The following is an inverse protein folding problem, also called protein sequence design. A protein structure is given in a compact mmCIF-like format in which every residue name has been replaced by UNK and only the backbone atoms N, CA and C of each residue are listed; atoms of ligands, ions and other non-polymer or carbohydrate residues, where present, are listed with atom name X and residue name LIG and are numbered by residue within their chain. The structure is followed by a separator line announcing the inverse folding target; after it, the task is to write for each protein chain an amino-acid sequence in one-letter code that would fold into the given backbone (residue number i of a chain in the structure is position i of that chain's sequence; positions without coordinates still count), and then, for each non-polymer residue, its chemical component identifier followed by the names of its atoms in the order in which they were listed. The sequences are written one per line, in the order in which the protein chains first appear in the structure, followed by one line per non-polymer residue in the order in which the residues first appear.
data_IF_463429142258
#
_entry.id   IF_463429142258
#
_cell.length_a   1.000
_cell.length_b   1.000
_cell.length_c   1.000
_cell.angle_alpha   90.00
_cell.angle_beta   90.00
_cell.angle_gamma   90.00
#
_symmetry.space_group_name_H-M   'P 1'
#
loop_
_entity.id
_entity.type
_entity.pdbx_description
1 polymer ?
#
# COMPACT_ATOMS: atom_id res chain seq x y z
N UNK A 1 -47.37 -54.26 75.13
CA UNK A 1 -47.38 -54.48 74.29
C UNK A 1 -46.56 -53.05 73.64
N UNK A 2 -45.23 -53.30 72.96
CA UNK A 2 -44.25 -52.70 72.18
C UNK A 2 -44.86 -51.37 71.69
N UNK A 3 -45.48 -50.56 71.78
CA UNK A 3 -45.78 -49.19 70.45
C UNK A 3 -44.57 -48.94 69.45
N UNK A 4 -43.98 -49.10 68.50
CA UNK A 4 -43.42 -48.61 68.08
C UNK A 4 -43.98 -46.96 66.94
N UNK A 5 -42.95 -46.06 67.05
CA UNK A 5 -43.34 -44.46 66.18
C UNK A 5 -42.43 -44.64 65.18
N UNK A 6 -43.26 -44.41 63.86
CA UNK A 6 -42.22 -44.13 63.11
C UNK A 6 -41.78 -43.26 63.08
N UNK A 7 -40.29 -42.92 62.52
CA UNK A 7 -39.51 -41.68 62.15
C UNK A 7 -39.80 -41.53 60.56
N UNK A 8 -40.67 -40.04 60.20
CA UNK A 8 -40.40 -39.64 59.26
C UNK A 8 -39.05 -38.74 58.69
N UNK A 9 -38.78 -39.22 57.64
CA UNK A 9 -37.47 -38.78 57.28
C UNK A 9 -37.79 -37.95 56.24
N UNK A 10 -37.28 -36.59 56.64
CA UNK A 10 -37.45 -35.32 55.58
C UNK A 10 -36.56 -35.75 54.36
N UNK A 11 -36.87 -35.68 52.90
CA UNK A 11 -35.39 -35.69 51.86
C UNK A 11 -35.62 -34.11 51.64
N UNK A 12 -34.58 -33.55 52.48
CA UNK A 12 -34.13 -32.12 51.19
C UNK A 12 -33.79 -32.52 49.72
N UNK A 13 -34.88 -32.30 48.70
CA UNK A 13 -34.20 -32.25 47.03
C UNK A 13 -33.63 -31.13 47.14
N UNK A 14 -32.33 -30.89 46.88
CA UNK A 14 -31.86 -29.51 46.27
C UNK A 14 -31.81 -29.50 44.70
N UNK A 15 -32.60 -29.07 44.44
CA UNK A 15 -32.76 -28.24 43.27
C UNK A 15 -31.84 -27.51 42.62
N UNK A 16 -30.38 -28.07 42.30
CA UNK A 16 -29.22 -27.63 41.32
C UNK A 16 -30.13 -27.53 39.63
N UNK A 17 -30.64 -26.66 39.47
CA UNK A 17 -30.48 -25.60 38.44
C UNK A 17 -29.57 -25.51 38.07
N UNK A 18 -29.05 -26.01 36.22
CA UNK A 18 -28.25 -25.32 35.71
C UNK A 18 -27.91 -24.05 35.46
N UNK A 19 -26.60 -23.76 35.60
CA UNK A 19 -26.51 -22.48 35.68
C UNK A 19 -27.27 -21.98 33.63
N UNK A 20 -27.60 -20.81 33.65
CA UNK A 20 -28.29 -20.65 32.41
C UNK A 20 -26.84 -20.01 31.69
N UNK A 21 -26.44 -20.99 30.90
CA UNK A 21 -25.61 -20.55 30.13
C UNK A 21 -26.25 -18.99 28.69
N UNK A 22 -26.61 -18.20 29.03
CA UNK A 22 -27.06 -17.08 27.78
C UNK A 22 -25.45 -17.68 26.87
N UNK A 23 -26.26 -17.92 25.79
CA UNK A 23 -25.61 -17.73 25.02
C UNK A 23 -25.19 -16.52 24.39
N UNK A 24 -23.98 -16.16 24.03
CA UNK A 24 -23.71 -14.52 24.17
C UNK A 24 -24.10 -14.57 22.78
N UNK A 25 -24.78 -13.61 22.31
CA UNK A 25 -25.64 -12.84 20.86
C UNK A 25 -24.21 -13.19 19.79
N UNK A 26 -24.19 -13.32 18.14
CA UNK A 26 -22.96 -13.36 18.05
C UNK A 26 -23.58 -12.02 16.82
N UNK A 27 -22.85 -10.69 17.04
CA UNK A 27 -23.07 -9.55 16.43
C UNK A 27 -22.64 -9.82 15.00
N UNK A 28 -23.74 -8.83 13.98
CA UNK A 28 -22.97 -9.14 12.61
C UNK A 28 -22.39 -7.93 12.34
N UNK A 29 -22.16 -6.90 12.85
CA UNK A 29 -21.34 -5.84 12.74
C UNK A 29 -20.53 -5.47 13.87
N UNK A 30 -19.65 -4.66 13.76
CA UNK A 30 -19.23 -3.71 14.62
C UNK A 30 -19.02 -2.24 14.43
N UNK A 31 -19.60 -1.18 15.09
CA UNK A 31 -19.23 0.49 14.74
C UNK A 31 -18.19 0.93 15.22
N UNK A 32 -17.19 1.61 13.82
CA UNK A 32 -16.04 1.60 15.00
C UNK A 32 -15.81 3.88 14.36
N UNK A 33 -15.64 4.44 14.75
CA UNK A 33 -15.34 5.56 15.14
C UNK A 33 -14.14 6.18 14.98
N UNK A 34 -13.55 6.73 13.90
CA UNK A 34 -11.86 7.35 14.39
C UNK A 34 -11.33 9.01 13.45
N UNK A 35 -10.40 8.97 13.32
CA UNK A 35 -8.84 10.13 12.48
C UNK A 35 -8.18 9.74 11.35
N UNK A 36 -7.83 10.31 11.04
CA UNK A 36 -6.61 10.32 9.99
C UNK A 36 -6.42 8.80 8.76
N UNK A 37 -5.67 8.80 8.49
CA UNK A 37 -5.57 8.09 7.21
C UNK A 37 -4.35 7.47 6.96
N UNK A 38 -3.70 6.05 6.96
CA UNK A 38 -2.69 5.46 7.27
C UNK A 38 -2.19 5.13 8.40
N UNK A 39 -0.82 4.48 8.47
CA UNK A 39 -0.01 4.23 10.13
C UNK A 39 0.46 5.32 10.39
N UNK A 40 0.20 6.81 10.25
CA UNK A 40 0.43 7.77 11.20
C UNK A 40 1.91 7.98 11.49
N UNK A 41 3.43 7.18 10.84
CA UNK A 41 4.20 6.88 11.17
C UNK A 41 4.99 7.66 10.42
N UNK A 42 6.00 8.75 10.87
CA UNK A 42 7.17 9.81 10.32
C UNK A 42 6.09 10.47 9.63
N UNK A 43 6.59 11.46 8.25
CA UNK A 43 5.96 12.53 8.06
C UNK A 43 4.68 12.76 7.56
N UNK A 44 3.19 13.01 8.26
CA UNK A 44 2.07 13.38 7.51
C UNK A 44 2.03 14.53 6.71
N UNK A 45 1.37 13.49 5.59
CA UNK A 45 1.03 14.64 4.67
C UNK A 45 0.40 15.76 4.64
N UNK A 46 -0.53 15.73 5.29
CA UNK A 46 -1.70 17.29 5.30
C UNK A 46 -0.64 17.83 6.40
N UNK A 47 0.16 17.41 7.53
CA UNK A 47 0.67 18.12 8.39
C UNK A 47 1.83 18.54 7.42
N UNK A 48 2.20 18.31 6.56
CA UNK A 48 3.41 18.87 5.31
C UNK A 48 2.47 19.38 4.62
N UNK A 49 1.62 19.91 4.22
CA UNK A 49 0.84 20.65 3.53
C UNK A 49 0.38 22.08 4.35
N UNK A 50 -0.16 21.55 5.43
CA UNK A 50 -0.33 22.81 6.68
C UNK A 50 1.29 23.42 6.76
N UNK A 51 2.07 23.30 7.30
CA UNK A 51 3.46 23.57 6.87
C UNK A 51 3.58 24.30 6.21
N UNK A 52 4.02 23.93 5.13
CA UNK A 52 3.78 24.85 4.26
C UNK A 52 3.13 26.05 3.68
N UNK A 53 1.72 25.70 4.09
CA UNK A 53 1.10 26.96 4.23
C UNK A 53 1.13 28.25 4.84
N UNK A 54 1.92 27.59 6.10
CA UNK A 54 2.21 28.52 7.18
C UNK A 54 3.97 28.79 6.98
N UNK A 55 4.40 28.55 5.75
CA UNK A 55 5.73 29.01 5.31
C UNK A 55 6.55 28.69 5.62
N UNK A 56 6.77 27.25 6.19
CA UNK A 56 7.73 26.73 6.65
C UNK A 56 8.79 25.79 5.19
N UNK A 57 9.82 25.68 5.06
CA UNK A 57 10.71 25.15 4.93
C UNK A 57 10.85 23.86 4.03
N UNK A 58 10.66 23.14 2.99
CA UNK A 58 10.73 21.99 2.96
C UNK A 58 11.84 20.92 3.59
N UNK A 59 13.12 21.54 4.45
CA UNK A 59 13.81 21.10 5.42
C UNK A 59 13.28 21.44 6.76
N UNK A 60 12.73 22.21 7.19
CA UNK A 60 12.13 22.36 8.15
C UNK A 60 10.59 21.50 8.71
N UNK A 61 10.09 20.89 7.46
CA UNK A 61 9.26 20.27 8.02
C UNK A 61 9.92 19.00 8.05
N UNK A 62 10.75 18.38 7.21
CA UNK A 62 11.00 17.35 7.73
C UNK A 62 11.89 17.35 8.74
N UNK A 63 12.49 18.30 9.52
CA UNK A 63 13.35 17.83 10.71
C UNK A 63 12.20 18.00 11.53
N UNK A 64 11.48 18.59 11.27
CA UNK A 64 9.92 18.51 12.10
C UNK A 64 9.49 17.10 12.64
N UNK A 65 9.51 16.34 11.80
CA UNK A 65 8.64 14.87 11.79
C UNK A 65 10.03 13.63 11.71
N UNK A 66 11.34 13.96 11.13
CA UNK A 66 12.48 13.00 11.35
C UNK A 66 13.01 13.96 12.48
N UNK A 67 13.39 12.73 13.30
CA UNK A 67 14.25 13.59 14.80
C UNK A 67 15.77 12.87 14.00
N UNK A 68 17.14 13.40 14.89
CA UNK A 68 18.65 12.29 14.66
C UNK A 68 18.34 12.23 13.34
N UNK A 69 18.49 13.03 12.28
CA UNK A 69 18.73 12.86 10.96
C UNK A 69 19.25 13.85 10.30
N UNK A 70 20.19 13.79 9.30
CA UNK A 70 20.73 14.69 8.74
C UNK A 70 19.51 15.21 7.06
N UNK A 71 20.09 16.45 6.66
CA UNK A 71 19.50 16.54 5.44
C UNK A 71 20.67 16.88 4.41
N UNK A 72 20.87 15.91 3.66
CA UNK A 72 22.40 15.38 2.62
C UNK A 72 22.04 15.33 1.82
N UNK A 73 22.74 16.03 0.30
CA UNK A 73 23.35 14.88 -1.19
C UNK A 73 23.64 13.69 -1.20
N UNK A 74 23.13 12.50 -1.49
CA UNK A 74 23.84 11.41 -1.99
C UNK A 74 23.48 11.21 -3.21
N UNK A 75 24.25 10.03 -3.91
CA UNK A 75 24.30 9.97 -5.41
C UNK A 75 22.48 8.63 -5.37
N UNK A 76 22.04 9.54 -6.24
CA UNK A 76 20.68 8.99 -6.55
C UNK A 76 20.11 8.83 -7.84
N UNK A 77 21.92 7.95 -8.38
CA UNK A 77 21.71 7.93 -10.25
C UNK A 77 21.56 5.79 -10.34
N UNK A 78 21.29 5.87 -9.18
CA UNK A 78 20.64 3.98 -8.95
C UNK A 78 19.15 3.59 -10.10
N UNK A 79 19.75 2.75 -10.65
CA UNK A 79 18.50 2.42 -11.23
C UNK A 79 17.20 1.49 -10.50
N UNK A 80 15.98 1.70 -10.42
CA UNK A 80 15.57 0.84 -9.77
C UNK A 80 14.52 -0.25 -10.41
N UNK A 81 14.30 -1.25 -10.34
CA UNK A 81 12.99 -1.92 -10.93
C UNK A 81 12.05 -2.07 -9.91
N UNK A 82 11.35 -1.24 -10.39
CA UNK A 82 9.56 -1.21 -9.98
C UNK A 82 8.84 -1.57 -10.40
N UNK A 83 7.80 -2.52 -9.74
CA UNK A 83 7.11 -3.72 -10.13
C UNK A 83 5.75 -2.42 -10.07
N UNK A 84 5.03 -3.00 -11.98
CA UNK A 84 3.69 -1.90 -12.19
C UNK A 84 2.56 -3.20 -12.79
N UNK A 85 3.32 -4.49 -12.32
CA UNK A 85 2.43 -5.68 -12.72
C UNK A 85 2.10 -6.82 -11.83
N UNK A 86 1.52 -6.64 -10.86
CA UNK A 86 1.86 -7.66 -10.07
C UNK A 86 0.61 -9.10 -10.52
N UNK A 87 1.49 -10.28 -10.42
CA UNK A 87 0.89 -11.53 -10.25
C UNK A 87 -0.29 -11.85 -11.34
N UNK A 88 0.04 -11.22 -12.91
CA UNK A 88 -0.77 -10.95 -13.45
C UNK A 88 -0.65 -12.41 -14.64
N UNK A 89 -1.57 -12.77 -15.46
CA UNK A 89 -1.75 -13.88 -16.48
C UNK A 89 -1.90 -13.60 -17.83
N UNK A 90 -2.20 -12.27 -18.45
CA UNK A 90 -1.38 -10.90 -19.12
C UNK A 90 -1.30 -9.93 -19.33
N UNK A 91 -0.74 -9.31 -19.80
CA UNK A 91 -0.33 -8.18 -20.27
C UNK A 91 0.05 -7.47 -21.79
N UNK A 92 -0.79 -6.45 -22.45
CA UNK A 92 -0.02 -5.61 -23.45
C UNK A 92 0.44 -4.53 -23.25
N UNK A 93 1.02 -3.80 -24.72
CA UNK A 93 1.63 -2.87 -24.31
C UNK A 93 1.32 -2.44 -25.96
N UNK A 94 1.65 -1.05 -26.41
CA UNK A 94 1.97 -0.25 -27.44
C UNK A 94 2.32 0.59 -27.34
N UNK A 95 2.67 1.51 -28.40
CA UNK A 95 3.40 2.98 -28.63
C UNK A 95 2.03 3.76 -28.57
N UNK A 96 1.95 4.85 -27.50
CA UNK A 96 1.11 5.57 -27.70
C UNK A 96 1.31 7.11 -28.22
N UNK A 97 3.19 7.66 -28.86
CA UNK A 97 3.22 7.94 -29.48
C UNK A 97 3.42 7.61 -31.03
N UNK A 98 3.54 8.61 -31.82
CA UNK A 98 3.65 8.43 -33.46
C UNK A 98 4.90 8.29 -33.69
N UNK A 99 5.36 7.10 -34.54
CA UNK A 99 7.23 7.16 -34.72
C UNK A 99 7.59 6.33 -33.71
N UNK A 100 7.07 6.43 -32.40
CA UNK A 100 7.89 5.41 -31.84
C UNK A 100 8.37 4.36 -31.61
N UNK A 101 9.17 3.85 -31.79
CA UNK A 101 9.32 1.47 -31.86
C UNK A 101 9.50 1.40 -30.45
N UNK A 102 9.43 -0.09 -30.33
CA UNK A 102 9.57 -0.92 -29.88
C UNK A 102 10.15 -2.20 -30.21
N UNK A 103 11.25 -2.53 -28.90
CA UNK A 103 12.07 -3.47 -29.34
C UNK A 103 12.10 -4.51 -27.90
N UNK A 104 11.95 -5.79 -28.49
CA UNK A 104 11.85 -6.77 -27.56
C UNK A 104 12.90 -7.60 -27.75
N UNK A 105 13.32 -8.21 -26.27
CA UNK A 105 14.61 -9.20 -26.39
C UNK A 105 14.69 -9.75 -25.14
N UNK A 106 15.47 -11.40 -25.53
CA UNK A 106 15.50 -13.07 -24.68
C UNK A 106 16.07 -12.06 -23.66
N UNK A 107 15.63 -12.69 -22.30
CA UNK A 107 16.31 -12.61 -21.36
C UNK A 107 15.87 -11.17 -20.40
N UNK A 108 17.11 -10.98 -19.12
CA UNK A 108 17.14 -10.15 -18.40
C UNK A 108 18.09 -9.03 -18.52
N UNK A 109 18.08 -7.76 -19.57
CA UNK A 109 18.86 -6.87 -20.34
C UNK A 109 19.26 -6.10 -19.25
N UNK A 110 20.07 -5.58 -18.80
CA UNK A 110 20.65 -4.83 -18.36
C UNK A 110 20.97 -3.27 -19.32
N UNK A 111 22.15 -2.46 -19.35
CA UNK A 111 22.21 -1.13 -19.82
C UNK A 111 22.85 -1.25 -21.09
N UNK A 112 23.39 -2.73 -21.54
CA UNK A 112 23.96 -3.21 -23.00
C UNK A 112 23.16 -2.69 -24.09
N UNK A 113 23.44 -2.08 -24.97
CA UNK A 113 22.67 -1.64 -26.01
C UNK A 113 22.91 -2.62 -27.26
N UNK A 114 23.95 -3.39 -26.85
CA UNK A 114 24.61 -3.99 -28.30
C UNK A 114 23.74 -5.65 -29.06
N UNK A 115 22.88 -5.88 -27.82
CA UNK A 115 21.79 -6.57 -27.92
C UNK A 115 21.15 -6.78 -29.40
N UNK A 116 21.08 -7.80 -29.54
CA UNK A 116 20.42 -7.92 -30.73
C UNK A 116 18.73 -8.35 -30.82
N UNK A 117 17.51 -7.44 -30.80
CA UNK A 117 16.10 -7.66 -30.22
C UNK A 117 15.68 -8.72 -31.25
N UNK A 118 14.70 -9.47 -31.03
CA UNK A 118 13.90 -10.37 -30.99
C UNK A 118 13.04 -10.21 -32.48
N UNK A 119 12.39 -9.32 -31.95
CA UNK A 119 11.49 -8.33 -32.74
C UNK A 119 11.39 -6.74 -32.86
N UNK A 120 11.61 -6.20 -34.03
CA UNK A 120 11.27 -4.79 -33.88
C UNK A 120 9.53 -4.81 -33.94
N UNK A 121 8.90 -3.81 -33.39
CA UNK A 121 7.10 -4.18 -32.81
C UNK A 121 6.85 -2.76 -34.53
N UNK A 122 6.23 -3.23 -35.43
CA UNK A 122 5.76 -2.28 -36.30
C UNK A 122 4.71 -0.68 -35.62
N UNK A 123 4.68 -0.01 -36.18
CA UNK A 123 3.46 1.44 -35.66
C UNK A 123 2.49 0.56 -35.85
N UNK A 124 1.58 1.13 -35.05
CA UNK A 124 0.33 1.12 -35.10
C UNK A 124 -0.17 -1.10 -34.53
N UNK A 125 1.12 -1.59 -34.05
CA UNK A 125 0.86 -2.54 -33.55
C UNK A 125 1.06 -2.90 -31.91
N UNK A 126 0.70 -4.25 -31.29
CA UNK A 126 0.78 -4.01 -29.73
C UNK A 126 1.69 -5.40 -29.61
N UNK A 127 2.44 -5.50 -28.57
CA UNK A 127 3.14 -6.73 -28.23
C UNK A 127 2.21 -7.05 -27.04
N UNK A 128 2.05 -8.44 -26.85
CA UNK A 128 0.84 -9.15 -25.90
C UNK A 128 1.81 -10.11 -25.38
N UNK A 129 2.00 -10.49 -23.92
CA UNK A 129 2.00 -11.21 -23.61
C UNK A 129 1.14 -11.93 -22.47
N UNK A 130 1.19 -13.83 -22.42
CA UNK A 130 0.44 -14.46 -21.79
C UNK A 130 1.41 -15.15 -21.27
N UNK A 131 0.84 -16.05 -19.51
CA UNK A 131 1.52 -17.14 -19.52
C UNK A 131 1.39 -18.37 -19.87
N UNK A 132 2.25 -19.54 -19.87
CA UNK A 132 1.98 -20.77 -19.82
C UNK A 132 3.16 -21.63 -19.12
N UNK A 133 2.58 -22.51 -18.04
CA UNK A 133 3.42 -22.48 -17.37
C UNK A 133 4.64 -22.11 -16.53
N UNK A 134 5.68 -22.17 -16.72
CA UNK A 134 7.17 -21.75 -15.97
C UNK A 134 7.45 -20.21 -17.03
N UNK A 135 6.75 -20.17 -18.44
CA UNK A 135 7.39 -19.08 -19.51
C UNK A 135 6.33 -18.15 -19.40
N UNK A 136 6.88 -16.81 -20.73
CA UNK A 136 6.02 -15.85 -20.74
C UNK A 136 5.94 -15.90 -22.20
N UNK A 137 4.64 -16.01 -23.03
CA UNK A 137 4.63 -16.03 -24.48
C UNK A 137 4.21 -14.61 -24.93
N UNK A 138 5.73 -14.12 -25.48
CA UNK A 138 5.05 -12.70 -26.26
C UNK A 138 4.71 -13.11 -27.67
N UNK A 139 3.92 -12.01 -28.32
CA UNK A 139 2.89 -11.96 -29.58
C UNK A 139 3.60 -10.37 -30.11
N UNK A 140 2.91 -10.42 -31.48
CA UNK A 140 3.10 -8.94 -32.27
C UNK A 140 1.90 -9.21 -32.58
N UNK A 141 1.26 -8.06 -32.41
CA UNK A 141 -0.30 -8.23 -33.17
C UNK A 141 -0.34 -7.04 -34.38
N UNK A 142 -0.76 -7.00 -35.43
CA UNK A 142 -0.85 -6.17 -36.08
C UNK A 142 -1.96 -6.39 -37.06
N UNK A 143 -2.95 -5.24 -36.63
CA UNK A 143 -4.31 -5.30 -37.12
C UNK A 143 -4.78 -6.89 -37.14
N UNK A 144 -5.09 -7.72 -37.85
CA UNK A 144 -5.99 -9.21 -37.35
C UNK A 144 -4.82 -10.57 -37.34
N UNK A 145 -3.42 -9.75 -38.07
CA UNK A 145 -2.38 -10.86 -38.00
C UNK A 145 -1.55 -10.94 -36.42
N UNK A 146 -1.08 -11.96 -36.24
CA UNK A 146 -0.43 -12.80 -35.09
C UNK A 146 0.77 -13.19 -35.71
N UNK A 147 1.81 -12.48 -35.17
CA UNK A 147 3.09 -12.66 -35.07
C UNK A 147 4.06 -13.45 -33.52
N UNK A 148 3.87 -14.95 -33.64
CA UNK A 148 4.40 -15.30 -32.03
C UNK A 148 6.19 -15.25 -32.17
N UNK A 149 6.21 -14.89 -30.97
CA UNK A 149 7.97 -15.00 -30.50
C UNK A 149 8.37 -16.38 -29.29
N UNK A 150 9.57 -16.60 -29.74
CA UNK A 150 9.59 -17.65 -28.82
C UNK A 150 9.80 -17.52 -27.20
N UNK A 151 8.75 -18.50 -26.67
CA UNK A 151 8.49 -18.76 -25.23
C UNK A 151 10.01 -18.33 -24.27
N UNK A 152 10.05 -17.81 -23.26
CA UNK A 152 11.10 -17.72 -22.13
C UNK A 152 10.74 -17.39 -20.97
N UNK A 153 11.40 -17.18 -20.02
CA UNK A 153 10.82 -17.28 -18.60
C UNK A 153 10.82 -15.35 -18.22
N UNK A 154 11.89 -14.76 -19.06
CA UNK A 154 12.03 -13.06 -18.58
C UNK A 154 12.29 -12.86 -20.24
N UNK A 155 11.84 -11.67 -20.68
CA UNK A 155 11.80 -10.34 -21.92
C UNK A 155 11.86 -9.31 -20.81
N UNK A 156 13.39 -8.46 -21.73
CA UNK A 156 13.24 -7.37 -21.67
C UNK A 156 12.64 -6.24 -23.04
N UNK A 157 12.20 -5.40 -22.58
CA UNK A 157 11.55 -4.21 -23.58
C UNK A 157 11.55 -2.97 -23.75
N UNK A 158 12.63 -2.40 -24.85
CA UNK A 158 12.98 -1.26 -24.44
C UNK A 158 12.24 -0.49 -25.89
N UNK A 159 12.06 0.88 -25.49
CA UNK A 159 11.41 2.10 -26.77
C UNK A 159 11.87 3.42 -26.92
N UNK A 160 11.84 4.01 -27.86
CA UNK A 160 12.53 5.30 -28.46
C UNK A 160 12.05 6.64 -27.59
N UNK A 161 13.01 7.10 -27.20
CA UNK A 161 13.28 8.17 -26.52
C UNK A 161 13.62 8.02 -25.14
N UNK A 162 14.32 6.80 -24.83
CA UNK A 162 14.56 6.12 -23.89
C UNK A 162 16.24 6.05 -24.00
N UNK A 163 16.78 6.34 -22.42
CA UNK A 163 18.02 5.97 -22.38
C UNK A 163 18.53 4.82 -22.80
N UNK A 164 17.52 3.55 -23.27
CA UNK A 164 18.06 2.08 -23.78
C UNK A 164 17.72 2.20 -25.20
N UNK A 165 17.09 2.95 -25.99
CA UNK A 165 17.05 3.22 -27.30
C UNK A 165 16.40 4.39 -28.16
N UNK A 166 17.47 5.19 -28.64
CA UNK A 166 17.47 6.51 -29.32
C UNK A 166 16.10 6.67 -30.34
N UNK A 167 15.57 7.68 -30.43
CA UNK A 167 14.93 8.25 -31.14
C UNK A 167 13.92 9.19 -30.75
N UNK A 168 12.55 9.18 -31.14
CA UNK A 168 11.78 9.83 -31.03
C UNK A 168 10.76 10.28 -29.34
N UNK A 169 10.95 10.64 -28.65
CA UNK A 169 9.91 10.89 -27.22
C UNK A 169 9.01 9.77 -27.45
N UNK A 170 8.97 8.47 -26.76
CA UNK A 170 7.98 7.74 -27.26
C UNK A 170 7.72 7.29 -26.05
N UNK A 171 6.10 7.70 -25.72
CA UNK A 171 5.37 7.39 -24.56
C UNK A 171 4.33 6.07 -24.92
N UNK A 172 4.83 4.77 -23.94
CA UNK A 172 3.75 3.17 -24.39
C UNK A 172 2.51 3.84 -23.12
N UNK A 173 1.57 2.96 -23.85
CA UNK A 173 0.83 2.07 -22.92
C UNK A 173 0.99 0.61 -22.31
N UNK A 174 0.52 0.37 -21.29
CA UNK A 174 0.83 -0.88 -20.81
C UNK A 174 -1.20 -1.12 -19.78
N UNK A 175 -1.60 -2.09 -20.72
CA UNK A 175 -2.56 -2.68 -19.94
C UNK A 175 -2.22 -3.89 -19.62
N UNK A 176 -3.47 -4.09 -18.24
CA UNK A 176 -3.78 -5.14 -17.55
C UNK A 176 -4.86 -5.00 -17.00
N UNK A 177 -5.47 -6.08 -16.10
CA UNK A 177 -6.76 -5.83 -15.03
C UNK A 177 -7.98 -5.05 -15.61
N UNK A 178 -7.69 -5.18 -16.83
CA UNK A 178 -8.77 -3.74 -17.88
C UNK A 178 -8.21 -2.31 -17.36
N UNK A 179 -7.09 -2.19 -16.62
CA UNK A 179 -6.68 -0.74 -16.83
C UNK A 179 -5.38 -0.35 -17.43
N UNK A 180 -5.54 0.69 -17.85
CA UNK A 180 -4.17 1.33 -18.95
C UNK A 180 -3.49 1.93 -18.05
N UNK A 181 -2.32 2.38 -18.27
CA UNK A 181 -1.15 3.24 -17.82
C UNK A 181 -0.56 3.30 -19.02
N UNK A 182 0.24 5.10 -18.62
CA UNK A 182 1.60 5.38 -19.48
C UNK A 182 2.37 5.51 -19.17
N UNK A 183 3.59 4.97 -19.78
CA UNK A 183 5.04 5.05 -19.41
C UNK A 183 5.81 6.11 -20.64
N UNK A 184 6.80 7.12 -19.99
CA UNK A 184 7.42 7.52 -20.71
C UNK A 184 9.22 7.14 -20.58
N UNK A 185 9.80 6.59 -19.66
CA UNK A 185 11.04 6.39 -18.92
C UNK A 185 11.33 5.14 -18.70
N UNK A 186 12.62 4.56 -18.86
CA UNK A 186 12.93 3.41 -18.27
C UNK A 186 12.95 2.25 -19.67
N UNK A 187 12.75 0.69 -18.81
CA UNK A 187 12.98 -0.53 -19.92
C UNK A 187 11.92 -1.61 -19.11
N UNK A 188 10.67 -2.30 -19.46
CA UNK A 188 10.50 -3.21 -18.47
C UNK A 188 11.03 -4.65 -18.87
N UNK A 189 10.66 -5.28 -17.81
CA UNK A 189 10.85 -6.65 -17.60
C UNK A 189 9.66 -7.44 -17.65
N UNK A 190 9.29 -8.36 -18.50
CA UNK A 190 8.01 -9.30 -18.19
C UNK A 190 8.52 -10.82 -17.89
N UNK A 191 8.52 -11.24 -16.53
CA UNK A 191 9.44 -12.32 -15.60
C UNK A 191 7.98 -13.47 -15.59
N UNK A 192 7.99 -14.46 -15.88
CA UNK A 192 7.09 -15.23 -15.23
C UNK A 192 8.00 -15.42 -13.82
N UNK A 193 7.33 -15.60 -12.67
CA UNK A 193 7.14 -16.24 -11.02
C UNK A 193 6.46 -16.84 -10.64
N UNK A 194 6.84 -18.32 -9.55
CA UNK A 194 5.92 -18.87 -9.30
C UNK A 194 5.16 -18.04 -7.90
N UNK A 195 4.08 -18.06 -7.64
CA UNK A 195 3.35 -17.73 -6.59
C UNK A 195 2.78 -19.01 -5.92
N UNK A 196 2.43 -18.59 -4.71
CA UNK A 196 2.40 -19.69 -4.10
C UNK A 196 1.35 -20.34 -3.80
N UNK A 197 0.07 -19.98 -4.31
CA UNK A 197 -1.03 -20.42 -4.15
C UNK A 197 -1.84 -20.43 -5.78
N UNK A 198 -1.26 -19.97 -6.55
CA UNK A 198 -1.80 -19.07 -7.90
C UNK A 198 -0.86 -19.63 -9.35
N UNK A 199 0.47 -20.70 -8.66
CA UNK A 199 1.08 -20.88 -10.08
C UNK A 199 1.66 -20.08 -10.55
N UNK A 200 2.05 -19.92 -11.96
CA UNK A 200 2.89 -19.31 -12.34
C UNK A 200 1.95 -18.16 -12.96
N UNK A 201 2.96 -16.80 -12.66
CA UNK A 201 2.62 -15.64 -13.23
C UNK A 201 3.60 -14.47 -13.64
N UNK A 202 2.88 -13.39 -14.58
CA UNK A 202 3.86 -12.34 -14.65
C UNK A 202 3.87 -11.58 -13.63
N UNK A 203 5.32 -11.08 -13.51
CA UNK A 203 5.36 -9.89 -12.60
C UNK A 203 6.07 -9.10 -14.07
N UNK A 204 5.24 -7.72 -14.12
CA UNK A 204 6.01 -6.48 -14.97
C UNK A 204 6.51 -5.30 -14.20
N UNK A 205 8.11 -5.52 -14.43
CA UNK A 205 8.67 -4.37 -13.47
C UNK A 205 9.73 -3.19 -14.88
N UNK A 206 9.61 -2.07 -14.05
CA UNK A 206 9.85 -1.01 -15.04
C UNK A 206 11.62 -0.08 -14.50
N UNK A 207 12.72 -0.28 -15.21
CA UNK A 207 14.11 -0.46 -14.77
C UNK A 207 14.11 1.09 -14.63
N UNK A 208 13.76 2.30 -13.97
CA UNK A 208 13.89 3.55 -13.77
C UNK A 208 15.49 3.86 -13.11
N UNK A 209 15.88 5.55 -13.67
CA UNK A 209 16.68 5.79 -12.52
C UNK A 209 15.84 6.58 -11.46
N UNK A 210 16.18 6.69 -10.47
CA UNK A 210 15.72 7.17 -9.05
C UNK A 210 15.77 8.72 -9.33
N UNK A 211 16.87 9.23 -9.59
CA UNK A 211 16.98 10.97 -9.91
C UNK A 211 15.77 11.62 -10.34
N UNK A 212 15.07 10.65 -11.31
CA UNK A 212 13.98 11.67 -12.13
C UNK A 212 13.24 10.83 -12.59
N UNK A 213 13.71 9.75 -13.22
CA UNK A 213 12.59 8.83 -13.86
C UNK A 213 11.42 8.60 -13.14
N UNK A 214 12.28 7.77 -12.13
CA UNK A 214 11.16 6.97 -10.92
C UNK A 214 10.63 8.49 -9.92
N UNK A 215 11.13 9.74 -9.66
CA UNK A 215 10.68 10.48 -8.63
C UNK A 215 9.45 11.08 -9.29
N UNK A 216 9.58 11.54 -10.78
CA UNK A 216 8.78 11.88 -11.75
C UNK A 216 7.17 11.50 -11.76
N UNK A 217 7.17 10.02 -11.40
CA UNK A 217 6.51 8.78 -11.32
C UNK A 217 5.46 8.94 -10.58
N UNK A 218 6.21 9.44 -9.09
CA UNK A 218 6.02 8.87 -8.12
C UNK A 218 4.45 10.19 -7.53
N UNK A 219 3.42 9.21 -7.22
CA UNK A 219 2.11 10.33 -6.71
C UNK A 219 1.85 9.74 -5.17
N UNK A 220 2.24 10.72 -4.48
CA UNK A 220 1.81 10.59 -3.44
C UNK A 220 1.18 11.27 -2.53
N UNK A 221 1.09 12.41 -3.29
CA UNK A 221 0.32 13.98 -3.13
C UNK A 221 -0.51 14.57 -4.17
N UNK A 222 -1.45 15.26 -3.86
CA UNK A 222 -1.57 16.31 -5.28
C UNK A 222 -0.43 17.27 -5.69
N UNK A 223 -0.34 17.35 -7.27
CA UNK A 223 0.78 18.12 -7.79
C UNK A 223 0.13 19.69 -7.32
N UNK A 224 -1.29 20.08 -6.93
CA UNK A 224 -1.43 21.31 -7.01
C UNK A 224 -1.33 21.94 -5.38
N UNK A 225 -0.65 20.78 -4.11
CA UNK A 225 0.00 21.54 -3.17
C UNK A 225 1.02 22.50 -2.91
N UNK A 226 1.40 23.17 -2.11
CA UNK A 226 2.47 23.98 -1.92
C UNK A 226 3.84 23.52 -2.07
N UNK A 227 4.46 24.47 -2.43
CA UNK A 227 5.84 23.98 -2.96
C UNK A 227 6.95 23.29 -2.45
N UNK A 228 6.87 23.88 -0.88
CA UNK A 228 7.42 22.64 0.29
C UNK A 228 7.14 21.91 0.64
N UNK A 229 5.61 21.56 0.54
CA UNK A 229 5.14 20.76 0.74
C UNK A 229 5.65 19.10 -0.59
N UNK A 230 5.23 19.72 -1.49
CA UNK A 230 6.12 18.82 -2.61
C UNK A 230 7.17 18.83 -2.63
N UNK A 231 8.34 19.36 -2.71
CA UNK A 231 9.77 19.55 -2.03
C UNK A 231 10.24 18.56 -0.72
N UNK A 232 8.86 18.47 0.44
CA UNK A 232 9.50 17.49 1.23
C UNK A 232 9.45 16.35 0.92
N UNK A 233 7.96 16.04 0.14
CA UNK A 233 7.48 14.56 -0.41
C UNK A 233 8.05 14.24 -1.35
N UNK A 234 9.21 15.00 -1.89
CA UNK A 234 10.30 14.51 -2.67
C UNK A 234 11.16 14.11 -2.22
N UNK A 235 11.78 14.45 -1.45
CA UNK A 235 13.03 14.44 -0.44
C UNK A 235 12.90 13.10 -0.04
N UNK A 236 11.97 12.78 0.76
CA UNK A 236 11.13 11.60 1.84
C UNK A 236 10.82 10.60 0.61
N UNK A 237 10.44 10.53 -0.31
CA UNK A 237 10.41 9.78 -1.42
C UNK A 237 11.44 9.13 -1.83
N UNK A 238 12.64 10.23 -2.24
CA UNK A 238 13.77 9.55 -2.70
C UNK A 238 14.70 8.86 -1.61
N UNK A 239 14.54 9.14 -0.45
CA UNK A 239 15.17 8.84 0.67
C UNK A 239 14.55 7.25 0.97
N UNK A 240 13.26 7.23 0.78
CA UNK A 240 12.51 5.57 1.12
C UNK A 240 13.02 4.30 -0.21
N UNK A 241 12.77 5.10 -1.49
CA UNK A 241 13.81 4.65 -2.44
C UNK A 241 14.91 3.97 -2.28
N UNK A 242 15.63 5.02 -1.77
CA UNK A 242 17.10 4.39 -1.86
C UNK A 242 17.86 3.69 -0.74
N UNK A 243 16.81 3.53 0.45
CA UNK A 243 16.83 2.53 1.78
C UNK A 243 16.38 1.15 1.02
N UNK A 244 15.38 1.10 -0.29
CA UNK A 244 15.13 -0.45 -0.65
C UNK A 244 16.12 -0.61 -1.96
N UNK A 245 16.70 0.26 -2.74
CA UNK A 245 17.83 0.33 -3.71
C UNK A 245 18.51 -1.00 -3.33
N UNK A 246 18.08 -1.75 -4.29
CA UNK A 246 19.06 -3.50 -4.99
C UNK A 246 18.71 -3.89 -3.54
N UNK A 247 17.91 -3.82 -2.35
CA UNK A 247 17.28 -5.09 -2.22
C UNK A 247 16.04 -5.81 -2.66
N UNK A 248 16.66 -6.60 -3.81
CA UNK A 248 15.73 -7.39 -4.62
C UNK A 248 14.96 -8.37 -3.76
N UNK A 249 13.66 -8.15 -4.37
CA UNK A 249 12.48 -9.35 -3.57
C UNK A 249 12.44 -10.22 -4.61
N UNK A 250 11.98 -11.37 -4.75
CA UNK A 250 11.84 -12.57 -5.63
C UNK A 250 10.50 -12.65 -5.96
N UNK A 251 9.59 -12.65 -5.06
CA UNK A 251 8.13 -12.63 -5.46
C UNK A 251 7.58 -11.56 -6.21
N UNK A 252 8.62 -10.12 -6.78
CA UNK A 252 8.03 -9.23 -7.66
C UNK A 252 8.64 -8.81 -8.18
N UNK A 253 9.62 -9.49 -8.49
CA UNK A 253 10.98 -8.86 -9.17
C UNK A 253 11.37 -7.28 -9.18
N UNK A 254 11.57 -7.19 -8.31
CA UNK A 254 11.56 -5.32 -7.90
C UNK A 254 11.93 -5.42 -6.52
N UNK A 255 12.69 -3.93 -6.52
CA UNK A 255 12.81 -3.39 -5.36
C UNK A 255 12.23 -2.74 -4.58
N UNK A 256 10.74 -2.16 -5.60
CA UNK A 256 10.15 -1.42 -5.10
C UNK A 256 8.53 -1.45 -5.86
N UNK A 257 7.18 -1.84 -4.99
CA UNK A 257 6.02 -1.72 -5.41
C UNK A 257 5.61 -0.39 -6.17
N UNK A 258 5.24 -0.37 -7.00
CA UNK A 258 4.57 0.82 -7.86
C UNK A 258 3.11 1.11 -7.19
N UNK A 259 3.08 0.35 -5.72
CA UNK A 259 1.67 0.50 -5.19
C UNK A 259 1.37 1.04 -3.73
N UNK A 260 0.62 1.39 -3.38
CA UNK A 260 0.53 1.67 -1.71
C UNK A 260 1.00 0.52 -0.53
N UNK A 261 1.80 -0.38 -1.07
CA UNK A 261 2.91 -1.13 -0.52
C UNK A 261 4.15 -0.56 -0.44
N UNK A 262 4.61 0.22 -1.09
CA UNK A 262 5.48 0.89 -1.18
C UNK A 262 5.21 2.18 -1.19
N UNK A 263 5.39 2.69 -2.69
CA UNK A 263 5.11 3.80 -3.16
C UNK A 263 4.33 4.04 -4.55
N UNK A 264 3.43 4.88 -3.87
CA UNK A 264 2.52 4.89 -5.58
C UNK A 264 2.80 5.50 -6.99
N UNK A 265 3.44 4.77 -7.82
CA UNK A 265 4.26 5.44 -9.32
C UNK A 265 2.97 4.98 -10.28
N UNK A 266 2.78 6.35 -10.82
CA UNK A 266 2.29 6.11 -11.92
C UNK A 266 2.85 6.28 -13.12
N UNK A 267 3.90 6.36 -13.20
CA UNK A 267 4.94 6.89 -13.61
C UNK A 267 4.35 8.08 -14.87
N UNK A 268 4.10 8.45 -16.57
CA UNK A 268 3.80 9.45 -16.78
C UNK A 268 2.80 10.42 -16.71
N UNK A 269 1.93 9.90 -16.40
CA UNK A 269 0.51 10.14 -15.86
C UNK A 269 0.49 11.26 -14.86
N UNK A 270 1.66 11.25 -13.86
CA UNK A 270 1.79 12.24 -12.54
C UNK A 270 2.96 13.47 -13.43
N UNK A 271 3.86 13.29 -14.30
CA UNK A 271 4.40 14.64 -14.68
C UNK A 271 3.31 15.41 -15.81
N UNK A 272 2.38 14.30 -16.71
CA UNK A 272 1.68 15.31 -17.50
C UNK A 272 0.49 15.87 -16.70
N UNK A 273 -0.11 15.74 -15.65
CA UNK A 273 -1.15 15.80 -14.88
C UNK A 273 -1.38 17.34 -14.97
N UNK A 274 -3.16 17.51 -15.91
CA UNK A 274 -3.12 18.73 -16.31
C UNK A 274 -3.04 19.74 -15.79
N UNK A 275 -2.34 20.62 -16.18
CA UNK A 275 -2.29 22.10 -15.15
C UNK A 275 -0.98 22.25 -14.36
N UNK A 276 -1.13 20.75 -13.40
CA UNK A 276 -0.14 20.87 -12.34
C UNK A 276 1.03 19.69 -12.12
N UNK A 277 1.32 19.15 -13.46
CA UNK A 277 2.43 18.09 -13.47
C UNK A 277 4.30 18.53 -13.60
N UNK A 278 4.02 19.76 -13.85
CA UNK A 278 5.33 20.76 -13.84
C UNK A 278 5.58 21.07 -12.47
N UNK A 279 4.73 21.17 -11.21
CA UNK A 279 5.06 21.77 -9.91
C UNK A 279 5.82 20.47 -9.29
N UNK A 280 4.86 18.95 -10.03
CA UNK A 280 5.59 17.90 -9.17
C UNK A 280 7.05 18.02 -10.04
N UNK A 281 7.50 18.02 -10.80
CA UNK A 281 8.43 17.69 -11.56
C UNK A 281 9.60 18.74 -11.16
N UNK A 282 9.50 20.03 -10.99
CA UNK A 282 10.40 20.93 -10.89
C UNK A 282 10.71 20.64 -9.11
N UNK A 283 9.46 20.46 -8.13
CA UNK A 283 9.81 19.90 -6.91
C UNK A 283 10.99 18.78 -6.54
N UNK A 284 11.11 17.96 -7.80
CA UNK A 284 11.56 16.52 -7.87
C UNK A 284 12.89 17.13 -8.46
N UNK A 285 12.92 17.70 -9.50
CA UNK A 285 14.14 18.98 -9.82
C UNK A 285 15.07 19.48 -8.97
N UNK A 286 14.24 20.71 -8.04
CA UNK A 286 14.69 21.66 -7.42
C UNK A 286 15.47 20.57 -5.73
N UNK A 287 15.32 19.86 -5.77
CA UNK A 287 15.48 18.77 -4.69
C UNK A 287 16.80 17.65 -5.07
N UNK A 288 17.08 17.94 -6.30
CA UNK A 288 17.82 16.37 -7.01
C UNK A 288 18.93 16.18 -5.80
N UNK A 289 19.60 14.80 -5.49
CA UNK A 289 20.05 14.68 -4.41
C UNK A 289 19.91 14.50 -3.38
N UNK A 290 19.18 15.60 -2.98
CA UNK A 290 18.91 15.85 -1.34
C UNK A 290 17.81 14.56 -0.60
N UNK A 291 18.37 13.87 0.41
CA UNK A 291 18.09 13.09 1.01
C UNK A 291 17.67 13.24 2.75
N UNK A 292 17.13 12.08 3.38
CA UNK A 292 17.05 12.51 4.79
C UNK A 292 18.04 10.85 5.17
N UNK A 293 19.26 11.41 6.45
CA UNK A 293 20.05 9.66 6.55
C UNK A 293 20.19 9.84 7.57
N UNK A 294 20.79 9.16 8.68
CA UNK A 294 20.87 9.03 9.63
C UNK A 294 22.55 7.95 9.70
N UNK A 295 23.48 8.26 10.37
CA UNK A 295 24.93 7.27 10.06
C UNK A 295 25.03 7.38 8.96
N UNK A 296 24.90 8.87 8.16
CA UNK A 296 25.28 8.41 6.79
C UNK A 296 24.60 7.78 5.44
N UNK A 297 23.43 6.95 6.40
CA UNK A 297 22.97 6.05 5.27
C UNK A 297 21.64 6.56 4.74
N UNK A 298 20.33 6.59 3.83
CA UNK A 298 19.08 6.59 3.75
C UNK A 298 18.57 6.04 4.96
N UNK A 299 17.27 6.75 5.73
CA UNK A 299 16.65 6.25 6.38
C UNK A 299 15.62 5.68 5.79
N UNK A 300 14.78 4.85 6.24
CA UNK A 300 13.23 4.06 5.66
C UNK A 300 12.84 5.13 5.99
N UNK A 301 12.44 6.37 5.07
CA UNK A 301 11.43 7.85 5.30
C UNK A 301 10.00 7.40 5.22
N UNK A 302 9.48 6.89 6.28
CA UNK A 302 7.80 6.65 5.98
C UNK A 302 7.12 7.90 6.26
N UNK A 303 6.14 7.97 5.66
CA UNK A 303 5.18 8.73 5.95
C UNK A 303 4.02 8.58 5.22
N UNK A 304 2.66 9.35 5.16
CA UNK A 304 1.30 8.80 5.44
C UNK A 304 0.31 9.76 5.31
N UNK A 305 -1.13 9.65 4.34
CA UNK A 305 -2.07 10.70 4.15
C UNK A 305 -2.01 11.76 5.49
N UNK A 306 -2.81 11.29 7.07
CA UNK A 306 -3.26 11.92 7.84
C UNK A 306 -2.80 11.18 9.42
N UNK A 307 -2.75 11.85 10.38
CA UNK A 307 -2.72 11.39 11.87
C UNK A 307 -4.19 11.41 12.34
N UNK A 308 -4.31 11.02 13.49
CA UNK A 308 -5.13 11.63 14.45
C UNK A 308 -5.10 12.54 15.61
N UNK A 309 -4.23 13.24 15.23
CA UNK A 309 -3.87 14.51 15.54
C UNK A 309 -2.09 14.44 16.24
N UNK A 310 -1.49 13.13 16.67
CA UNK A 310 -0.32 12.62 16.95
C UNK A 310 0.66 11.55 15.83
N UNK A 311 1.07 12.17 15.50
CA UNK A 311 2.36 11.10 14.84
C UNK A 311 2.21 9.79 15.37
N UNK A 312 2.90 9.14 15.07
CA UNK A 312 3.47 7.72 15.61
C UNK A 312 4.46 7.07 15.60
N UNK A 313 5.40 6.16 16.68
CA UNK A 313 6.39 5.51 16.23
C UNK A 313 6.07 4.25 15.62
N UNK A 314 7.45 4.06 15.35
CA UNK A 314 7.71 2.42 14.58
C UNK A 314 7.17 1.42 15.33
N UNK A 315 8.10 1.61 16.36
CA UNK A 315 7.53 0.63 18.03
C UNK A 315 6.65 0.37 18.09
N UNK A 316 5.47 1.28 18.34
CA UNK A 316 4.13 1.05 18.70
C UNK A 316 3.65 0.44 17.21
N UNK A 317 4.01 1.37 16.34
CA UNK A 317 3.14 0.54 15.06
C UNK A 317 3.03 -0.54 14.51
N UNK A 318 4.35 -1.42 14.25
CA UNK A 318 4.77 -2.58 14.06
C UNK A 318 5.83 -3.32 14.89
N UNK A 319 6.16 -2.74 16.15
CA UNK A 319 6.81 -3.72 17.01
C UNK A 319 8.37 -3.66 17.01
N UNK A 320 9.40 -2.79 16.02
CA UNK A 320 10.47 -2.79 15.46
C UNK A 320 10.79 -1.02 16.21
N UNK A 321 11.38 -0.61 16.80
CA UNK A 321 11.84 0.96 16.79
C UNK A 321 12.35 1.21 15.98
N UNK A 322 12.69 2.40 15.26
CA UNK A 322 13.25 3.14 14.78
C UNK A 322 13.16 4.52 15.49
N UNK A 323 14.89 5.05 15.61
CA UNK A 323 15.32 6.14 16.58
C UNK A 323 14.58 7.02 15.86
N UNK A 324 14.65 7.63 14.38
CA UNK A 324 14.05 8.37 13.53
C UNK A 324 12.87 8.82 13.32
N UNK A 325 11.80 7.87 14.20
CA UNK A 325 10.37 7.88 14.44
C UNK A 325 10.02 8.47 16.27
N UNK A 326 9.37 9.39 15.59
CA UNK A 326 8.78 10.18 17.28
C UNK A 326 7.18 10.44 16.81
N UNK A 327 6.69 10.19 17.97
CA UNK A 327 5.72 11.27 18.25
C UNK A 327 5.55 12.64 18.27
N UNK A 328 5.18 13.56 17.09
CA UNK A 328 4.86 15.09 16.89
C UNK A 328 3.79 15.38 16.95
N UNK A 329 3.29 16.86 17.20
CA UNK A 329 1.70 17.24 17.24
C UNK A 329 1.62 17.25 15.43
N UNK A 330 0.35 17.44 14.81
CA UNK A 330 -0.29 16.96 13.90
C UNK A 330 -1.55 17.38 13.84
N UNK A 331 -2.09 18.65 14.50
CA UNK A 331 -3.60 19.08 14.67
C UNK A 331 -4.17 19.18 13.48
N UNK A 332 -3.59 19.71 12.24
CA UNK A 332 -4.05 19.97 10.84
C UNK A 332 -4.64 18.61 10.52
N UNK A 333 -4.01 17.24 10.86
CA UNK A 333 -5.12 15.93 10.29
C UNK A 333 -6.51 16.34 11.00
N UNK A 334 -6.88 17.11 11.97
CA UNK A 334 -8.42 17.08 12.77
C UNK A 334 -8.50 18.38 11.99
N UNK A 335 -7.98 18.86 11.17
CA UNK A 335 -8.75 19.97 10.50
C UNK A 335 -10.19 19.39 9.12
N UNK A 336 -11.09 19.87 8.99
CA UNK A 336 -12.32 19.47 8.61
C UNK A 336 -12.02 20.42 7.03
N UNK A 337 -11.32 21.19 6.87
CA UNK A 337 -10.98 22.39 5.68
C UNK A 337 -9.60 21.11 5.01
N UNK A 338 -8.44 21.31 6.12
CA UNK A 338 -7.47 20.50 5.44
C UNK A 338 -7.65 19.13 4.60
N UNK A 339 -8.64 18.39 5.98
CA UNK A 339 -8.64 16.78 5.77
C UNK A 339 -10.09 16.70 5.93
N UNK A 340 -10.57 17.14 5.22
CA UNK A 340 -12.63 17.00 5.10
C UNK A 340 -13.14 15.06 4.56
N UNK A 341 -11.77 14.37 4.40
CA UNK A 341 -12.06 13.37 4.23
C UNK A 341 -12.03 12.34 5.72
N UNK A 342 -10.70 12.54 6.61
CA UNK A 342 -10.52 11.75 7.60
C UNK A 342 -9.99 12.41 8.75
N UNK A 343 -10.28 13.73 8.76
CA UNK A 343 -10.55 14.49 9.94
C UNK A 343 -11.47 13.63 11.48
N UNK A 344 -12.47 13.11 10.68
CA UNK A 344 -13.45 12.45 11.56
C UNK A 344 -13.68 11.29 10.16
N UNK A 345 -14.15 9.66 10.71
CA UNK A 345 -14.36 9.15 9.92
C UNK A 345 -15.58 8.17 10.67
N UNK A 346 -16.73 7.34 10.02
CA UNK A 346 -17.09 5.97 10.69
C UNK A 346 -17.06 4.73 10.07
N UNK A 347 -16.98 3.92 10.30
CA UNK A 347 -16.91 2.99 9.52
C UNK A 347 -17.89 1.49 10.27
N UNK A 348 -18.26 0.70 9.73
CA UNK A 348 -18.85 -0.72 10.34
C UNK A 348 -18.27 -1.81 9.44
N UNK A 349 -17.70 -2.47 10.44
CA UNK A 349 -16.86 -3.72 10.43
C UNK A 349 -17.76 -4.99 10.63
N UNK A 350 -17.42 -5.95 9.42
CA UNK A 350 -18.43 -7.14 9.68
C UNK A 350 -17.92 -8.15 10.53
N UNK A 351 -18.78 -8.88 10.84
CA UNK A 351 -18.69 -9.91 11.54
C UNK A 351 -17.60 -11.18 11.01
N UNK A 352 -17.73 -11.01 9.75
CA UNK A 352 -16.48 -12.08 9.10
C UNK A 352 -15.51 -11.47 9.13
N UNK A 353 -15.29 -10.28 8.80
CA UNK A 353 -14.10 -9.31 8.81
C UNK A 353 -13.34 -9.31 10.26
N UNK A 354 -14.03 -9.00 11.16
CA UNK A 354 -13.05 -9.29 12.65
C UNK A 354 -12.42 -10.65 12.76
N UNK A 355 -13.77 -11.75 12.80
CA UNK A 355 -13.58 -12.75 13.10
C UNK A 355 -12.12 -13.59 12.18
N UNK A 356 -12.19 -13.09 10.89
CA UNK A 356 -11.01 -13.16 9.74
C UNK A 356 -9.77 -12.96 10.54
N UNK A 357 -9.78 -11.44 10.95
CA UNK A 357 -8.83 -10.71 11.75
C UNK A 357 -8.49 -11.36 12.58
N UNK A 358 -8.51 -11.95 13.19
CA UNK A 358 -8.12 -12.85 14.55
C UNK A 358 -8.08 -14.12 14.22
N UNK A 359 -8.39 -14.37 13.50
CA UNK A 359 -8.16 -16.08 12.91
C UNK A 359 -9.04 -16.74 14.21
N UNK A 360 -10.21 -16.45 14.59
CA UNK A 360 -11.21 -16.95 15.19
C UNK A 360 -12.52 -17.09 14.80
N UNK A 361 -13.32 -18.12 14.96
CA UNK A 361 -14.45 -18.68 14.21
C UNK A 361 -15.84 -17.41 14.05
N UNK A 362 -15.93 -16.67 15.02
CA UNK A 362 -16.80 -15.38 15.41
C UNK A 362 -16.26 -15.22 16.20
N UNK A 363 -16.73 -13.48 16.48
CA UNK A 363 -16.41 -12.66 17.85
C UNK A 363 -17.81 -12.16 18.58
N UNK A 364 -18.01 -12.70 19.72
CA UNK A 364 -19.05 -11.85 20.44
C UNK A 364 -18.76 -11.16 21.45
N UNK A 365 -17.38 -10.23 21.59
CA UNK A 365 -16.70 -9.08 22.25
C UNK A 365 -15.79 -8.80 21.70
N UNK A 366 -15.23 -7.76 21.21
CA UNK A 366 -14.63 -6.69 20.80
C UNK A 366 -14.03 -5.52 21.91
N UNK A 367 -12.89 -5.23 22.42
CA UNK A 367 -12.71 -3.91 23.13
C UNK A 367 -11.08 -3.53 22.52
N UNK A 368 -11.01 -2.47 22.73
CA UNK A 368 -9.49 -1.44 22.86
C UNK A 368 -9.22 -2.07 24.20
N UNK A 369 -7.83 -2.84 24.26
CA UNK A 369 -7.49 -2.85 26.20
C UNK A 369 -6.79 -2.02 26.30
N UNK A 370 -5.52 -0.99 25.60
CA UNK A 370 -4.68 -0.40 25.75
C UNK A 370 -4.70 0.89 24.07
N UNK A 371 -4.80 2.30 24.41
CA UNK A 371 -3.90 3.24 23.22
C UNK A 371 -2.46 3.61 23.98
N UNK A 372 -2.34 3.71 22.84
CA UNK A 372 -0.52 4.83 23.04
C UNK A 372 -1.19 6.19 23.26
N UNK A 373 0.22 6.80 23.43
CA UNK A 373 -0.04 8.25 23.91
C UNK A 373 -0.41 9.17 22.78
N UNK A 374 0.49 8.86 21.40
CA UNK A 374 -0.27 8.89 20.14
C UNK A 374 -1.54 9.10 19.97
N UNK A 375 -2.66 8.09 20.65
CA UNK A 375 -4.36 8.36 20.54
C UNK A 375 -4.34 6.94 19.74
N UNK A 376 -3.19 6.11 19.29
CA UNK A 376 -3.54 4.97 18.29
C UNK A 376 -3.52 3.79 19.34
N UNK A 377 -4.94 2.93 18.94
CA UNK A 377 -5.09 1.63 19.57
C UNK A 377 -3.60 0.86 19.37
N UNK A 378 -3.60 0.53 20.64
CA UNK A 378 -2.03 0.10 21.10
C UNK A 378 -1.89 -1.56 20.81
N UNK A 379 -3.55 -1.59 21.28
CA UNK A 379 -3.83 -3.41 21.99
C UNK A 379 -5.86 -3.30 21.72
N UNK A 380 -5.93 -3.91 20.73
CA UNK A 380 -7.34 -5.03 20.62
C UNK A 380 -7.89 -5.97 20.58
N UNK A 381 -8.44 -6.57 21.65
CA UNK A 381 -8.77 -7.77 22.22
C UNK A 381 -10.26 -8.44 21.45
N UNK A 382 -10.37 -9.79 21.13
CA UNK A 382 -11.64 -10.51 20.31
C UNK A 382 -12.06 -11.58 21.28
N UNK A 383 -12.98 -11.74 21.63
CA UNK A 383 -13.74 -12.89 22.49
C UNK A 383 -14.46 -13.88 21.52
N UNK A 384 -14.32 -15.21 21.64
CA UNK A 384 -15.07 -16.13 20.10
C UNK A 384 -16.26 -16.48 21.46
N UNK A 385 -17.69 -17.23 21.11
CA UNK A 385 -18.43 -17.74 21.61
C UNK A 385 -18.04 -18.63 22.77
N UNK A 386 -16.92 -19.00 21.60
CA UNK A 386 -16.30 -20.36 23.11
C UNK A 386 -15.28 -20.57 24.43
N UNK A 387 -15.58 -18.33 24.39
CA UNK A 387 -14.63 -18.19 25.36
C UNK A 387 -13.02 -17.81 24.98
N UNK A 388 -12.79 -18.06 23.74
CA UNK A 388 -10.93 -18.00 23.36
C UNK A 388 -10.38 -16.71 22.99
N UNK A 389 -9.71 -16.37 23.68
CA UNK A 389 -9.57 -14.73 23.43
C UNK A 389 -8.20 -14.25 22.89
N UNK A 390 -8.19 -13.66 21.81
CA UNK A 390 -6.99 -13.65 20.87
C UNK A 390 -6.87 -11.86 20.69
N UNK A 391 -5.54 -11.25 21.09
CA UNK A 391 -5.14 -9.49 20.90
C UNK A 391 -4.93 -9.82 19.58
N UNK A 392 -4.72 -8.17 19.10
CA UNK A 392 -3.69 -7.46 17.88
C UNK A 392 -3.69 -6.25 18.22
N UNK A 393 -2.41 -6.02 18.00
CA UNK A 393 -2.10 -4.16 17.75
C UNK A 393 -3.30 -3.61 16.86
N UNK A 394 -3.49 -2.41 16.97
CA UNK A 394 -4.00 -1.87 16.26
C UNK A 394 -3.55 -1.72 14.82
N UNK A 395 -2.77 -1.47 14.41
CA UNK A 395 -2.19 -1.29 13.15
C UNK A 395 -2.43 -2.78 12.75
N UNK A 396 -2.28 -3.81 13.42
CA UNK A 396 -2.57 -5.07 12.39
C UNK A 396 -3.92 -5.46 12.23
N UNK A 397 -4.98 -4.67 13.14
CA UNK A 397 -6.11 -4.67 13.21
C UNK A 397 -6.55 -3.91 11.80
N UNK A 398 -6.24 -2.89 11.76
CA UNK A 398 -6.27 -1.62 10.93
C UNK A 398 -6.13 -2.11 9.27
N UNK A 399 -4.79 -2.84 8.97
CA UNK A 399 -4.62 -3.62 8.08
C UNK A 399 -5.48 -4.83 7.40
N UNK A 400 -5.92 -6.11 8.54
CA UNK A 400 -6.65 -6.88 7.97
C UNK A 400 -8.08 -6.67 8.06
N UNK A 401 -8.70 -5.47 8.83
CA UNK A 401 -9.99 -5.23 8.59
C UNK A 401 -10.36 -3.74 7.34
N UNK A 402 -8.81 -3.83 7.03
CA UNK A 402 -9.22 -2.32 6.20
C UNK A 402 -9.72 -0.89 6.03
N UNK A 403 -9.88 -0.40 7.77
CA UNK A 403 -10.59 0.64 8.37
C UNK A 403 -9.47 1.54 7.90
N UNK A 404 -9.34 2.66 7.96
CA UNK A 404 -8.41 3.61 7.52
C UNK A 404 -7.54 3.88 8.29
N UNK A 405 -7.37 4.03 9.44
CA UNK A 405 -6.43 4.38 10.57
C UNK A 405 -6.29 3.27 11.71
N UNK A 406 -5.56 3.40 12.61
CA UNK A 406 -5.49 2.69 13.95
C UNK A 406 -5.94 4.20 15.27
N UNK A 407 -5.90 5.10 14.61
CA UNK A 407 -6.88 6.45 15.68
C UNK A 407 -7.67 5.82 15.75
N UNK A 408 -8.38 4.90 16.78
CA UNK A 408 -10.30 4.81 16.81
C UNK A 408 -10.72 4.38 17.97
N UNK A 409 -12.00 4.07 17.82
CA UNK A 409 -12.59 4.02 19.58
C UNK A 409 -14.12 3.16 18.66
N UNK A 410 -14.45 2.19 19.67
CA UNK A 410 -15.07 1.46 19.54
C UNK A 410 -16.75 2.18 19.84
N UNK A 411 -17.77 2.24 19.08
CA UNK A 411 -19.20 2.82 19.81
C UNK A 411 -20.25 2.22 19.86
N UNK A 412 -20.19 0.94 19.47
CA UNK A 412 -20.90 -0.47 19.09
C UNK A 412 -20.88 -1.77 18.68
N UNK A 413 -22.18 -2.42 18.99
CA UNK A 413 -22.22 -3.87 18.11
C UNK A 413 -23.76 -3.49 17.83
N UNK A 414 -24.06 -4.22 16.69
CA UNK A 414 -25.03 -4.79 15.72
C UNK A 414 -25.53 -5.62 16.08
N UNK A 415 -26.66 -6.49 16.33
CA UNK A 415 -27.19 -7.73 16.63
C UNK A 415 -27.93 -8.04 15.89
N UNK A 416 -28.09 -9.51 15.22
CA UNK A 416 -29.27 -9.59 13.81
C UNK A 416 -30.32 -9.21 14.49
N UNK A 417 -31.11 -8.10 13.61
CA UNK A 417 -32.79 -7.92 14.28
C UNK A 417 -33.54 -9.39 13.23
N UNK A 418 -34.35 -9.74 13.97
CA UNK A 418 -35.32 -10.63 14.05
C UNK A 418 -35.98 -10.03 12.78
N UNK A 419 -36.74 -11.25 12.06
CA UNK A 419 -37.50 -10.64 10.98
C UNK A 419 -38.75 -10.45 11.47
N UNK A 420 -39.36 -9.39 11.58
CA UNK A 420 -41.01 -8.75 11.59
C UNK A 420 -41.78 -9.84 11.04
N UNK A 421 -42.83 -11.04 11.99
CA UNK A 421 -43.07 -11.70 11.61
C UNK A 421 -43.93 -11.13 10.74
N UNK A 422 -44.37 -11.45 9.73
CA UNK A 422 -45.40 -11.02 8.33
C UNK A 422 -46.67 -11.45 9.00
N UNK A 423 -47.71 -10.21 9.59
CA UNK A 423 -48.94 -10.62 9.62
C UNK A 423 -49.71 -11.91 8.63
N UNK A 424 -50.22 -13.04 9.67
CA UNK A 424 -50.40 -14.02 8.84
C UNK A 424 -52.05 -13.74 8.16
N UNK A 425 -52.53 -14.12 7.10
CA UNK A 425 -53.22 -13.85 5.78
C UNK A 425 -55.01 -13.80 6.73
#
# INVERSE_FOLDING_TARGET
MRIFKPIILAIAVVLILPAQSSAREIPVSFQIKGAGYGHGVGMSQIGARAKALAGETATAIISYYYKDVAIEPLDDTKVLRVNIGHLLTSAKMATATPDATLQIFSGDIGDAQDVVPLAVVPVKSSLNFSIFGSTVLPSVVTGKKTLSIPRNRIFTVRWSGTRYLSGVDGVISLSHNGATKKYRYGQMQFRAVKAATMGYRIEVTNSVRLSDEYLWGVSEVPSSWPEAALQAQAIASRTFAMSKAGIYRSSCDCDLYGEISDQTFLGYAKETEKGWGQFWKAAVTNTVGLTITQAGKPISAYFGSSTGGLTETSGNAWGTQKSFTHSVADLSSLDPVLNPRFYQWDRTVTQSSVAAAFALPDVVLLEVVLKNSSGTVATIRATSSTGVQKSLRGETFRSRTKIPSAYFDLVGMQNAVEPTPSPSP
#
